data_IF_055359596067
#
_entry.id   IF_055359596067
#
_cell.length_a   1.000
_cell.length_b   1.000
_cell.length_c   1.000
_cell.angle_alpha   90.00
_cell.angle_beta   90.00
_cell.angle_gamma   90.00
#
_symmetry.space_group_name_H-M   'P 1'
#
loop_
_entity.id
_entity.type
_entity.pdbx_description
1 polymer ?
#
# COMPACT_ATOMS: atom_id res chain seq x y z
N UNK A 1 -12.56 22.67 -21.97
CA UNK A 1 -12.27 21.51 -21.53
C UNK A 1 -12.55 21.18 -20.09
N UNK A 2 -13.26 21.80 -19.85
CA UNK A 2 -13.90 21.71 -18.32
C UNK A 2 -14.97 20.80 -17.96
N UNK A 3 -16.01 20.55 -18.86
CA UNK A 3 -17.10 20.47 -19.08
C UNK A 3 -17.39 19.42 -18.99
N UNK A 4 -16.71 17.84 -19.15
CA UNK A 4 -16.81 16.76 -18.85
C UNK A 4 -15.97 15.93 -17.35
N UNK A 5 -15.77 16.91 -16.44
CA UNK A 5 -14.84 16.10 -15.51
C UNK A 5 -16.00 16.34 -14.33
N UNK A 6 -17.23 16.23 -14.07
CA UNK A 6 -18.18 16.48 -13.51
C UNK A 6 -18.82 14.99 -14.04
N UNK A 7 -19.05 14.72 -14.74
CA UNK A 7 -19.43 13.78 -15.35
C UNK A 7 -18.89 12.81 -15.05
N UNK A 8 -17.82 12.86 -15.31
CA UNK A 8 -16.68 11.60 -14.40
C UNK A 8 -16.85 11.35 -13.28
N UNK A 9 -16.58 12.64 -12.35
CA UNK A 9 -16.98 12.44 -10.68
C UNK A 9 -18.77 11.97 -10.58
N UNK A 10 -19.47 12.36 -11.32
CA UNK A 10 -20.82 11.75 -11.19
C UNK A 10 -21.45 10.12 -11.66
N UNK A 11 -20.15 9.69 -12.65
CA UNK A 11 -20.81 8.38 -13.14
C UNK A 11 -19.52 7.42 -11.89
N UNK A 12 -18.60 7.79 -11.29
CA UNK A 12 -17.92 7.35 -10.17
C UNK A 12 -18.65 7.28 -8.80
N UNK A 13 -18.97 8.34 -8.70
CA UNK A 13 -19.52 8.38 -7.51
C UNK A 13 -21.21 7.38 -7.63
N UNK A 14 -22.00 7.40 -8.68
CA UNK A 14 -23.39 7.10 -8.59
C UNK A 14 -23.49 5.88 -9.80
N UNK A 15 -22.63 5.85 -10.54
CA UNK A 15 -22.62 4.41 -11.41
C UNK A 15 -21.44 3.53 -10.93
N UNK A 16 -20.79 3.46 -9.70
CA UNK A 16 -19.43 3.13 -9.47
C UNK A 16 -18.89 2.88 -10.73
N UNK A 17 -18.50 3.65 -11.66
CA UNK A 17 -17.75 3.53 -12.57
C UNK A 17 -15.79 3.57 -12.37
N UNK A 18 -15.44 3.36 -12.78
CA UNK A 18 -14.12 3.19 -12.58
C UNK A 18 -13.02 3.12 -13.82
N UNK A 19 -12.26 4.78 -13.43
CA UNK A 19 -11.21 5.39 -14.51
C UNK A 19 -10.32 5.06 -14.13
N UNK A 20 -8.90 4.98 -15.27
CA UNK A 20 -7.56 5.37 -15.25
C UNK A 20 -7.29 6.42 -15.75
N UNK A 21 -7.03 7.55 -14.92
CA UNK A 21 -6.30 8.62 -15.51
C UNK A 21 -4.85 8.00 -16.01
N UNK A 22 -4.39 8.48 -17.77
CA UNK A 22 -2.80 8.40 -18.10
C UNK A 22 -2.37 9.63 -17.96
N UNK A 23 -1.20 9.81 -18.30
CA UNK A 23 -0.06 10.36 -18.36
C UNK A 23 0.81 9.92 -19.53
N UNK A 24 0.79 10.71 -20.35
CA UNK A 24 1.80 10.08 -21.94
C UNK A 24 1.27 8.15 -22.39
N UNK A 25 0.52 8.07 -22.10
CA UNK A 25 0.02 6.83 -22.34
C UNK A 25 0.05 5.48 -21.19
N UNK A 26 1.08 5.74 -19.83
CA UNK A 26 1.12 5.11 -18.58
C UNK A 26 -0.51 5.37 -17.85
N UNK A 27 -0.59 4.65 -16.94
CA UNK A 27 -1.38 4.52 -15.79
C UNK A 27 -0.81 5.32 -15.14
N UNK A 28 -1.56 6.59 -14.61
CA UNK A 28 -1.18 6.96 -13.46
C UNK A 28 -1.57 7.21 -12.33
N UNK A 29 -3.19 7.22 -12.19
CA UNK A 29 -4.10 7.28 -11.05
C UNK A 29 -5.46 6.18 -11.72
N UNK A 30 -6.22 6.07 -10.92
CA UNK A 30 -7.29 5.35 -10.63
C UNK A 30 -8.70 6.59 -9.96
N UNK A 31 -9.41 6.81 -10.91
CA UNK A 31 -10.52 7.29 -10.24
C UNK A 31 -11.59 6.22 -9.79
N UNK A 32 -11.91 6.00 -8.46
CA UNK A 32 -12.92 4.74 -8.00
C UNK A 32 -13.75 5.83 -6.67
N UNK A 33 -15.35 4.61 -6.77
CA UNK A 33 -15.78 5.66 -5.69
C UNK A 33 -15.56 5.84 -4.19
N UNK A 34 -15.99 6.42 -3.53
CA UNK A 34 -15.26 6.41 -2.02
C UNK A 34 -15.80 4.95 -0.99
N UNK A 35 -16.93 4.27 -1.47
CA UNK A 35 -17.24 3.13 -1.31
C UNK A 35 -16.33 1.70 -1.69
N UNK A 36 -15.93 2.02 -2.88
CA UNK A 36 -14.66 1.14 -3.20
C UNK A 36 -13.65 1.19 -2.74
N UNK A 37 -13.19 2.05 -2.39
CA UNK A 37 -11.52 2.40 -1.84
C UNK A 37 -12.12 2.38 -0.56
N UNK A 38 -13.03 2.55 0.22
CA UNK A 38 -12.75 1.55 1.69
C UNK A 38 -12.98 0.56 1.60
N UNK A 39 -13.80 -0.13 0.70
CA UNK A 39 -13.15 -1.61 0.97
C UNK A 39 -12.34 -2.26 0.21
N UNK A 40 -11.01 -1.54 -0.49
CA UNK A 40 -10.19 -1.96 -0.65
C UNK A 40 -9.18 -1.89 0.40
N UNK A 41 -9.14 -0.54 0.98
CA UNK A 41 -9.06 -0.53 2.57
C UNK A 41 -8.84 -1.79 3.32
N UNK A 42 -10.09 -1.93 3.85
CA UNK A 42 -10.82 -3.10 4.29
C UNK A 42 -10.13 -4.34 4.27
N UNK A 43 -10.02 -4.89 2.95
CA UNK A 43 -9.63 -6.12 2.45
C UNK A 43 -8.14 -5.93 2.59
N UNK A 44 -7.25 -4.89 2.34
CA UNK A 44 -6.05 -4.90 2.66
C UNK A 44 -5.23 -5.21 4.41
N UNK A 45 -6.18 -4.72 5.03
CA UNK A 45 -6.37 -4.76 6.92
C UNK A 45 -6.55 -6.04 7.11
N UNK A 46 -7.89 -6.84 6.49
CA UNK A 46 -7.58 -8.22 6.66
C UNK A 46 -6.98 -8.65 6.41
N UNK A 47 -6.33 -8.52 5.19
CA UNK A 47 -4.92 -9.29 4.60
C UNK A 47 -3.79 -9.39 5.61
N UNK A 48 -3.54 -7.64 6.59
CA UNK A 48 -2.18 -7.38 7.16
C UNK A 48 -2.81 -8.52 8.81
N UNK A 49 -3.88 -8.58 8.63
CA UNK A 49 -4.07 -8.95 10.29
C UNK A 49 -4.01 -10.61 10.25
N UNK A 50 -4.48 -11.09 8.94
CA UNK A 50 -4.13 -12.53 8.93
C UNK A 50 -2.24 -13.27 8.24
N UNK A 51 -1.86 -12.27 8.06
CA UNK A 51 -0.13 -12.27 8.01
C UNK A 51 0.50 -12.27 9.56
N UNK A 52 -0.21 -11.45 10.56
CA UNK A 52 0.40 -10.77 11.69
C UNK A 52 -0.08 -12.32 12.59
N UNK A 53 -1.48 -12.84 12.08
CA UNK A 53 -1.56 -14.39 12.71
C UNK A 53 -1.35 -15.39 12.54
N UNK A 54 -0.51 -15.79 11.18
CA UNK A 54 0.30 -16.98 10.56
C UNK A 54 1.53 -16.57 11.21
N UNK A 55 2.45 -15.66 11.50
CA UNK A 55 3.15 -15.39 12.06
C UNK A 55 3.58 -15.71 13.13
N UNK A 56 2.75 -15.35 13.87
CA UNK A 56 2.25 -15.80 15.57
C UNK A 56 2.51 -16.92 15.58
N UNK A 57 1.75 -18.32 14.69
CA UNK A 57 1.26 -19.39 14.44
C UNK A 57 2.31 -19.96 14.81
N UNK A 58 3.37 -19.29 13.81
CA UNK A 58 4.71 -20.24 13.56
C UNK A 58 6.24 -19.82 14.39
N UNK A 59 5.98 -18.98 15.15
CA UNK A 59 7.11 -18.33 15.47
C UNK A 59 6.79 -18.75 17.27
N UNK A 60 7.71 -18.95 17.92
CA UNK A 60 8.17 -18.66 19.31
C UNK A 60 7.63 -17.67 20.09
N UNK A 61 7.65 -16.42 19.36
CA UNK A 61 7.50 -15.42 20.16
C UNK A 61 7.57 -13.96 18.72
N UNK A 62 7.38 -13.02 19.47
CA UNK A 62 7.88 -11.75 18.06
C UNK A 62 8.23 -11.07 18.87
N UNK A 63 9.80 -10.30 17.94
CA UNK A 63 10.58 -9.06 18.32
C UNK A 63 10.34 -8.05 17.22
N UNK A 64 10.22 -7.11 18.02
CA UNK A 64 10.81 -5.88 16.89
C UNK A 64 11.42 -5.79 15.92
N UNK A 65 11.40 -5.13 14.90
CA UNK A 65 12.97 -4.88 13.78
C UNK A 65 13.73 -4.52 14.39
N UNK A 66 13.85 -3.37 15.54
CA UNK A 66 14.56 -3.24 16.25
C UNK A 66 15.50 -3.93 16.73
N UNK A 67 15.04 -4.58 18.11
CA UNK A 67 15.24 -5.45 18.66
C UNK A 67 15.99 -6.88 17.84
N UNK A 68 15.77 -6.75 17.00
CA UNK A 68 16.32 -7.96 15.88
C UNK A 68 17.68 -7.24 15.50
N UNK A 69 17.61 -6.04 14.38
CA UNK A 69 18.65 -5.69 14.58
C UNK A 69 19.49 -5.51 15.33
N UNK A 70 19.42 -4.77 16.67
CA UNK A 70 20.23 -4.83 17.93
C UNK A 70 21.16 -6.46 18.73
N UNK A 71 20.30 -7.22 18.05
CA UNK A 71 21.13 -8.62 18.30
C UNK A 71 21.81 -8.83 17.25
N UNK A 72 20.92 -9.00 16.38
CA UNK A 72 22.45 -9.18 15.28
C UNK A 72 22.83 -8.73 15.06
N UNK A 73 23.07 -7.23 15.02
CA UNK A 73 24.87 -6.61 15.72
C UNK A 73 25.98 -6.44 16.87
N UNK A 74 24.82 -7.17 17.78
CA UNK A 74 25.51 -7.90 18.60
C UNK A 74 25.94 -8.87 19.14
N UNK A 75 25.49 -9.79 17.98
CA UNK A 75 26.32 -11.50 17.46
C UNK A 75 27.58 -11.11 16.69
N UNK A 76 26.86 -10.71 15.28
CA UNK A 76 27.79 -10.35 14.32
C UNK A 76 28.99 -9.45 14.09
N UNK A 77 28.78 -8.48 15.47
CA UNK A 77 29.79 -6.93 15.50
C UNK A 77 29.60 -5.75 14.04
N UNK A 78 28.33 -5.88 13.47
CA UNK A 78 28.45 -5.48 12.12
C UNK A 78 26.87 -5.32 12.28
N UNK A 79 26.35 -4.07 11.46
CA UNK A 79 24.70 -3.87 11.47
C UNK A 79 24.11 -4.34 9.99
N UNK A 80 23.08 -4.81 10.81
CA UNK A 80 22.64 -5.60 9.26
C UNK A 80 21.52 -4.59 8.39
N UNK A 81 22.46 -4.65 7.39
CA UNK A 81 21.59 -3.39 6.85
C UNK A 81 20.36 -4.14 5.90
N UNK A 82 18.92 -3.63 6.51
CA UNK A 82 18.30 -4.54 5.85
C UNK A 82 17.38 -3.06 5.35
N UNK A 83 17.93 -3.12 3.98
CA UNK A 83 16.53 -2.46 3.15
C UNK A 83 15.19 -2.66 3.35
N UNK A 84 14.72 -1.79 3.47
CA UNK A 84 13.51 -1.97 3.95
C UNK A 84 12.44 -2.34 2.65
N UNK A 85 11.85 -3.40 2.59
CA UNK A 85 11.08 -3.77 1.76
C UNK A 85 10.53 -3.03 1.09
N UNK A 86 10.81 -2.30 -0.40
CA UNK A 86 10.69 -1.14 -0.35
C UNK A 86 8.88 -0.87 -0.09
N UNK A 87 8.74 0.18 0.16
CA UNK A 87 7.08 0.50 0.61
C UNK A 87 6.73 0.26 -0.80
N UNK A 88 5.53 -0.65 -1.15
CA UNK A 88 4.58 -1.31 -1.80
C UNK A 88 4.48 0.03 -2.45
N UNK A 89 4.84 0.64 -3.38
CA UNK A 89 5.58 1.77 -3.90
C UNK A 89 4.04 2.71 -4.12
N UNK A 90 3.19 3.76 -3.05
CA UNK A 90 2.62 4.47 -3.36
C UNK A 90 3.01 6.02 -3.87
N UNK A 91 4.28 5.88 -3.77
CA UNK A 91 4.84 7.63 -3.88
C UNK A 91 5.91 7.72 -4.12
N UNK A 92 6.70 6.84 -5.24
CA UNK A 92 7.21 7.38 -6.46
C UNK A 92 7.14 7.86 -7.57
N UNK A 93 5.86 9.11 -7.76
CA UNK A 93 5.18 9.08 -8.92
C UNK A 93 4.55 10.84 -8.73
N UNK A 94 5.18 11.65 -7.87
CA UNK A 94 5.27 13.16 -8.35
C UNK A 94 6.18 14.16 -8.40
N UNK A 95 6.96 13.40 -8.66
CA UNK A 95 8.27 14.39 -9.28
C UNK A 95 8.35 14.40 -10.85
N UNK A 96 7.74 14.75 -11.63
CA UNK A 96 8.21 15.54 -12.92
C UNK A 96 6.59 16.64 -13.53
#
# INVERSE_FOLDING_TARGET
MRDNFGDVLNRVRYAGERFIVKRRGDPLAALISVAELERLERLERERDEEILRMAKAVSEGLVSVEALLDQYEALHGERLEVAASPPLEEETLWTN
#
